data_IF_031958783545
#
_entry.id   IF_031958783545
#
_cell.length_a   1.000
_cell.length_b   1.000
_cell.length_c   1.000
_cell.angle_alpha   90.00
_cell.angle_beta   90.00
_cell.angle_gamma   90.00
#
_symmetry.space_group_name_H-M   'P 1'
#
loop_
_entity.id
_entity.type
_entity.pdbx_description
1 polymer ?
#
# COMPACT_ATOMS: atom_id res chain seq x y z
N UNK A 1 -13.19 16.95 -25.51
CA UNK A 1 -11.67 16.95 -26.51
C UNK A 1 -11.39 14.82 -25.52
N UNK A 2 -11.89 14.63 -26.66
CA UNK A 2 -11.26 12.77 -26.80
C UNK A 2 -10.31 12.35 -26.75
N UNK A 3 -9.09 12.20 -25.14
CA UNK A 3 -7.87 11.87 -25.77
C UNK A 3 -7.43 10.64 -26.20
N UNK A 4 -7.99 10.06 -27.32
CA UNK A 4 -8.23 8.85 -27.88
C UNK A 4 -6.40 7.92 -26.92
N UNK A 5 -6.42 7.22 -26.48
CA UNK A 5 -5.17 6.09 -25.80
C UNK A 5 -4.45 5.32 -27.58
N UNK A 6 -3.50 5.60 -27.45
CA UNK A 6 -2.91 5.13 -28.55
C UNK A 6 -3.01 3.65 -28.58
N UNK A 7 -3.66 2.85 -29.27
CA UNK A 7 -3.88 1.32 -29.33
C UNK A 7 -2.25 1.29 -29.80
N UNK A 8 -1.11 1.27 -29.87
CA UNK A 8 0.05 0.90 -30.61
C UNK A 8 0.61 -0.03 -29.25
N UNK A 9 0.34 -1.21 -29.28
CA UNK A 9 1.05 -2.60 -28.83
C UNK A 9 2.57 -2.62 -28.91
N UNK A 10 3.58 -1.92 -27.83
CA UNK A 10 4.50 -2.21 -27.42
C UNK A 10 4.50 -2.99 -26.34
N UNK A 11 4.95 -4.16 -26.03
CA UNK A 11 4.73 -4.60 -25.04
C UNK A 11 5.75 -3.91 -23.87
N UNK A 12 5.00 -4.05 -22.93
CA UNK A 12 5.96 -3.33 -21.93
C UNK A 12 6.85 -3.30 -21.53
N UNK A 13 8.11 -3.08 -21.61
CA UNK A 13 9.51 -3.40 -21.03
C UNK A 13 9.43 -4.31 -19.64
N UNK A 14 10.37 -5.05 -19.61
CA UNK A 14 10.57 -5.71 -18.02
C UNK A 14 10.54 -5.24 -17.11
N UNK A 15 11.49 -4.48 -17.42
CA UNK A 15 12.65 -3.26 -16.57
C UNK A 15 11.49 -2.08 -16.17
N UNK A 16 10.62 -1.71 -16.86
CA UNK A 16 9.73 -0.59 -16.88
C UNK A 16 8.33 -1.34 -15.72
N UNK A 17 8.10 -2.17 -15.86
CA UNK A 17 6.79 -2.94 -15.37
C UNK A 17 7.44 -3.28 -13.99
N UNK A 18 9.08 -3.59 -13.58
CA UNK A 18 9.97 -3.49 -11.91
C UNK A 18 9.65 -2.17 -11.56
N UNK A 19 10.16 -1.33 -12.46
CA UNK A 19 10.14 0.08 -11.85
C UNK A 19 8.90 0.51 -11.41
N UNK A 20 8.11 0.36 -12.26
CA UNK A 20 6.82 0.69 -11.84
C UNK A 20 6.33 -0.22 -10.27
N UNK A 21 6.57 -1.44 -10.43
CA UNK A 21 5.66 -2.16 -9.52
C UNK A 21 6.79 -1.82 -7.82
N UNK A 22 7.85 -1.33 -7.72
CA UNK A 22 8.71 -0.76 -6.98
C UNK A 22 7.96 0.17 -6.47
N UNK A 23 8.23 1.22 -7.14
CA UNK A 23 7.71 2.35 -7.37
C UNK A 23 5.87 2.49 -6.40
N UNK A 24 4.75 1.95 -6.88
CA UNK A 24 3.79 1.38 -6.14
C UNK A 24 3.93 0.92 -4.52
N UNK A 25 4.78 -0.27 -4.54
CA UNK A 25 5.03 -0.76 -3.30
C UNK A 25 5.58 0.05 -2.33
N UNK A 26 6.73 1.22 -2.79
CA UNK A 26 7.01 2.12 -1.54
C UNK A 26 5.42 3.13 -1.81
N UNK A 27 4.83 3.47 -2.16
CA UNK A 27 3.81 4.34 -1.90
C UNK A 27 2.81 3.61 -1.19
N UNK A 28 2.53 2.32 -1.10
CA UNK A 28 1.48 1.94 -0.03
C UNK A 28 2.53 1.95 1.31
N UNK A 29 3.45 1.27 1.38
CA UNK A 29 4.19 1.66 2.15
C UNK A 29 4.12 2.69 3.08
N UNK A 30 4.10 3.89 2.11
CA UNK A 30 3.98 5.27 3.07
C UNK A 30 2.80 5.26 3.31
N UNK A 31 1.66 5.12 2.58
CA UNK A 31 0.42 5.48 3.09
C UNK A 31 0.01 4.64 4.36
N UNK A 32 0.67 3.52 4.39
CA UNK A 32 0.36 2.82 5.73
C UNK A 32 1.07 3.30 7.08
N UNK A 33 1.96 4.00 6.83
CA UNK A 33 2.66 4.50 7.60
C UNK A 33 2.23 5.69 8.24
N UNK A 34 1.53 6.65 7.60
CA UNK A 34 0.89 8.26 7.38
C UNK A 34 -0.08 7.91 8.07
N UNK A 35 -1.24 6.41 7.84
CA UNK A 35 -2.58 5.90 8.62
C UNK A 35 -2.43 5.84 9.77
N UNK A 36 -0.90 4.89 9.71
CA UNK A 36 -0.44 4.64 11.42
C UNK A 36 -0.38 6.34 12.31
N UNK A 37 0.40 6.73 11.56
CA UNK A 37 0.86 8.25 12.39
C UNK A 37 -0.41 8.97 12.48
N UNK A 38 -1.35 8.82 11.80
CA UNK A 38 -2.86 9.92 12.04
C UNK A 38 -3.73 9.00 13.18
N UNK A 39 -3.55 8.09 13.42
CA UNK A 39 -4.42 6.91 14.44
C UNK A 39 -3.65 7.29 15.46
N UNK A 40 -2.72 7.44 15.72
CA UNK A 40 -2.16 8.00 17.15
C UNK A 40 -2.07 9.47 17.21
N UNK A 41 -2.19 10.37 16.23
CA UNK A 41 -2.87 12.04 16.42
C UNK A 41 -4.25 12.10 17.13
N UNK A 42 -5.17 10.93 16.05
CA UNK A 42 -6.75 10.86 16.69
C UNK A 42 -6.95 10.05 18.05
N UNK A 43 -6.04 9.57 18.26
CA UNK A 43 -5.89 9.07 20.33
C UNK A 43 -5.59 9.91 20.93
N UNK A 44 -4.41 10.78 20.63
CA UNK A 44 -4.25 11.95 21.17
C UNK A 44 -4.82 12.65 21.74
N UNK A 45 -5.95 13.31 20.47
CA UNK A 45 -6.85 13.96 20.55
C UNK A 45 -8.22 13.36 21.41
N UNK A 46 -8.38 12.10 21.39
CA UNK A 46 -9.44 11.32 22.33
C UNK A 46 -8.84 11.43 23.75
N UNK A 47 -7.96 11.17 24.13
CA UNK A 47 -6.99 11.38 25.65
C UNK A 47 -7.41 12.72 26.02
N UNK A 48 -6.95 13.65 25.43
CA UNK A 48 -6.94 15.28 25.64
C UNK A 48 -8.22 15.81 25.63
N UNK A 49 -9.72 15.06 25.09
CA UNK A 49 -10.70 15.81 24.86
C UNK A 49 -11.52 15.24 25.90
N UNK A 50 -12.50 15.97 26.28
CA UNK A 50 -13.81 15.67 27.59
C UNK A 50 -14.61 14.24 26.90
N UNK A 51 -14.72 13.31 27.51
CA UNK A 51 -15.63 12.12 27.49
C UNK A 51 -17.04 12.62 26.78
N UNK A 52 -17.53 11.85 25.48
CA UNK A 52 -18.46 12.34 24.58
C UNK A 52 -18.50 13.86 24.15
N UNK A 53 -17.28 14.87 24.21
CA UNK A 53 -17.61 15.26 23.20
C UNK A 53 -17.55 15.20 22.31
N UNK A 54 -17.77 16.33 20.75
CA UNK A 54 -17.89 16.28 19.72
C UNK A 54 -16.32 16.36 18.95
N UNK A 55 -15.32 16.36 19.81
CA UNK A 55 -13.82 16.74 19.56
C UNK A 55 -12.93 14.43 19.60
N UNK A 56 -13.74 14.62 21.16
CA UNK A 56 -13.66 12.66 21.32
C UNK A 56 -14.39 11.96 20.05
N UNK A 57 -15.55 12.13 20.18
CA UNK A 57 -16.44 11.65 19.01
C UNK A 57 -15.88 11.18 17.16
N UNK A 58 -15.15 13.03 16.74
CA UNK A 58 -14.53 12.90 15.72
C UNK A 58 -12.95 11.88 15.93
N UNK A 59 -12.32 12.10 16.91
CA UNK A 59 -11.26 11.36 17.17
C UNK A 59 -11.54 9.69 16.79
N UNK A 60 -12.47 9.20 17.69
CA UNK A 60 -12.65 7.98 17.46
C UNK A 60 -13.57 7.25 16.08
N UNK A 61 -13.81 8.20 15.46
CA UNK A 61 -14.34 8.09 13.51
C UNK A 61 -12.89 7.84 13.17
N UNK A 62 -12.15 8.99 13.41
CA UNK A 62 -10.61 9.07 12.50
C UNK A 62 -10.06 8.00 12.69
N UNK A 63 -9.82 7.40 14.27
CA UNK A 63 -9.21 6.26 14.72
C UNK A 63 -9.94 4.76 13.48
N UNK A 64 -10.68 4.33 13.80
CA UNK A 64 -11.78 3.58 12.95
C UNK A 64 -11.27 3.93 11.48
N UNK A 65 -11.47 4.50 10.78
CA UNK A 65 -10.80 5.06 9.47
C UNK A 65 -9.33 4.71 9.05
N UNK A 66 -8.49 5.35 10.14
CA UNK A 66 -7.25 4.68 10.16
C UNK A 66 -6.57 3.10 9.97
N UNK A 67 -7.38 2.46 11.04
CA UNK A 67 -7.59 1.17 11.10
C UNK A 67 -8.16 0.29 10.45
N UNK A 68 -9.29 1.17 9.51
CA UNK A 68 -9.23 -0.03 8.16
C UNK A 68 -8.74 0.63 7.59
N UNK A 69 -7.90 1.46 6.53
CA UNK A 69 -6.84 1.97 5.72
C UNK A 69 -5.66 1.11 5.96
N UNK A 70 -5.21 1.06 7.03
CA UNK A 70 -3.99 0.81 7.83
C UNK A 70 -3.88 -1.13 7.22
N UNK A 71 -5.34 -1.87 7.69
CA UNK A 71 -5.52 -3.21 7.22
C UNK A 71 -5.54 -3.35 6.09
N UNK A 72 -6.52 -2.54 5.15
CA UNK A 72 -6.57 -2.83 3.93
C UNK A 72 -4.95 -2.84 2.61
N UNK A 73 -4.34 -1.67 3.15
CA UNK A 73 -2.79 -1.60 2.80
C UNK A 73 -1.96 -2.77 3.35
N UNK A 74 -2.55 -3.48 4.10
CA UNK A 74 -1.30 -4.10 4.96
C UNK A 74 -1.63 -5.69 4.35
N UNK A 75 -2.98 -6.23 3.48
CA UNK A 75 -3.44 -6.77 2.95
C UNK A 75 -2.76 -6.58 1.77
N UNK A 76 -2.82 -5.63 0.84
CA UNK A 76 -2.23 -5.24 -0.34
C UNK A 76 -0.60 -5.80 -0.41
N UNK A 77 -0.24 -4.94 0.68
CA UNK A 77 1.18 -5.36 0.82
C UNK A 77 1.80 -6.62 0.69
N UNK A 78 0.87 -7.52 1.92
CA UNK A 78 1.08 -8.80 2.17
C UNK A 78 0.72 -9.71 1.08
N UNK A 79 -0.02 -9.85 -0.09
CA UNK A 79 -0.65 -10.25 -1.47
C UNK A 79 0.98 -9.61 -2.49
N UNK A 80 1.13 -8.66 -2.23
CA UNK A 80 1.82 -8.29 -3.40
C UNK A 80 4.09 -8.78 -2.86
N UNK A 81 3.79 -9.04 -1.52
CA UNK A 81 5.47 -9.54 -1.08
C UNK A 81 5.21 -11.24 -1.31
N UNK A 82 3.93 -12.04 -1.21
CA UNK A 82 3.91 -13.15 -1.92
C UNK A 82 4.27 -13.45 -3.13
N UNK A 83 3.28 -12.26 -4.16
CA UNK A 83 3.59 -12.26 -5.69
C UNK A 83 5.56 -12.30 -5.64
N UNK A 84 5.57 -10.97 -5.56
CA UNK A 84 7.35 -11.37 -5.54
C UNK A 84 8.31 -12.06 -5.23
N UNK A 85 7.71 -13.20 -3.85
CA UNK A 85 8.44 -14.18 -3.78
C UNK A 85 8.49 -15.34 -4.56
N UNK A 86 7.16 -15.48 -5.06
CA UNK A 86 6.89 -16.55 -6.07
C UNK A 86 7.55 -16.13 -7.63
N UNK A 87 7.78 -14.74 -8.05
CA UNK A 87 8.33 -14.46 -8.72
C UNK A 87 9.77 -14.91 -8.59
N UNK A 88 10.33 -14.39 -8.00
CA UNK A 88 12.21 -15.05 -7.39
C UNK A 88 12.15 -16.27 -7.50
N UNK A 89 11.38 -16.65 -6.58
CA UNK A 89 11.75 -18.69 -6.78
C UNK A 89 11.90 -19.13 -8.56
N UNK A 90 10.52 -18.61 -9.51
CA UNK A 90 10.50 -19.10 -10.62
C UNK A 90 11.65 -18.76 -11.19
N UNK A 91 12.46 -17.61 -11.29
CA UNK A 91 13.28 -17.17 -11.67
C UNK A 91 14.60 -17.89 -11.55
N UNK A 92 14.77 -18.22 -9.47
CA UNK A 92 15.96 -18.70 -9.98
C UNK A 92 15.94 -20.61 -9.90
N UNK A 93 14.50 -21.10 -9.98
CA UNK A 93 14.24 -22.11 -10.65
C UNK A 93 14.98 -22.51 -12.33
N UNK A 94 14.44 -21.22 -12.61
CA UNK A 94 15.36 -21.36 -14.48
C UNK A 94 16.16 -21.18 -14.84
N UNK A 95 17.31 -21.17 -13.80
CA UNK A 95 18.89 -19.91 -13.75
C UNK A 95 20.00 -21.34 -13.62
N UNK A 96 19.17 -22.36 -14.66
CA UNK A 96 19.60 -23.88 -13.87
C UNK A 96 21.77 -23.95 -14.27
N UNK A 97 21.89 -23.93 -13.18
CA UNK A 97 23.60 -24.23 -12.86
C UNK A 97 23.75 -25.82 -13.48
N UNK A 98 24.46 -26.51 -14.57
CA UNK A 98 24.73 -27.62 -15.14
C UNK A 98 24.93 -28.62 -13.95
N UNK A 99 24.41 -29.86 -13.86
CA UNK A 99 25.48 -30.39 -12.89
C UNK A 99 26.81 -31.15 -13.56
#
# INVERSE_FOLDING_TARGET
>A
MDKRIPRGGERPDVKEIAAVLESACGAVFHARETCANMRSLFEAIKESSSTGSLAARLASLGETLCETEEMWLSDHQATFDDHAESFAAIASANDGSPA
#
